data_IF_074786576168
#
_entry.id   IF_074786576168
#
_cell.length_a   1.000
_cell.length_b   1.000
_cell.length_c   1.000
_cell.angle_alpha   90.00
_cell.angle_beta   90.00
_cell.angle_gamma   90.00
#
_symmetry.space_group_name_H-M   'P 1'
#
loop_
_entity.id
_entity.type
_entity.pdbx_description
1 polymer ?
#
# COMPACT_ATOMS: atom_id res chain seq x y z
N UNK A 1 22.92 -12.27 -19.60
CA UNK A 1 22.76 -12.69 -18.41
C UNK A 1 24.42 -12.77 -17.82
N UNK A 2 24.62 -12.70 -16.95
CA UNK A 2 25.94 -12.93 -15.33
C UNK A 2 25.68 -13.40 -14.64
N UNK A 3 26.35 -14.90 -14.46
CA UNK A 3 26.11 -15.13 -13.41
C UNK A 3 26.74 -14.92 -11.70
N UNK A 4 26.28 -15.10 -10.62
CA UNK A 4 25.95 -14.60 -9.62
C UNK A 4 26.19 -16.11 -8.75
N UNK A 5 27.21 -15.73 -7.96
CA UNK A 5 27.76 -17.11 -6.99
C UNK A 5 27.43 -16.34 -5.33
N UNK A 6 26.40 -17.03 -4.95
CA UNK A 6 25.79 -17.17 -3.67
C UNK A 6 26.70 -16.96 -2.87
N UNK A 7 27.13 -15.98 -1.93
CA UNK A 7 27.83 -16.38 -1.11
C UNK A 7 28.24 -17.18 0.28
N UNK A 8 26.29 -17.62 0.82
CA UNK A 8 26.45 -18.06 1.68
C UNK A 8 25.86 -19.84 1.12
N UNK A 9 25.44 -20.10 0.12
CA UNK A 9 25.05 -21.50 -0.43
C UNK A 9 26.06 -22.10 -1.43
N UNK A 10 26.97 -20.95 -2.39
CA UNK A 10 28.38 -21.36 -3.20
C UNK A 10 27.31 -21.72 -4.40
N UNK A 11 25.43 -21.15 -4.54
CA UNK A 11 25.12 -21.82 -6.12
C UNK A 11 25.32 -20.29 -7.09
N UNK A 12 25.40 -21.13 -8.23
CA UNK A 12 25.59 -20.21 -9.08
C UNK A 12 24.18 -19.97 -9.63
N UNK A 13 24.12 -18.89 -9.58
CA UNK A 13 22.55 -18.05 -10.12
C UNK A 13 22.90 -17.48 -11.23
N UNK A 14 22.57 -17.50 -12.39
CA UNK A 14 22.09 -16.63 -14.25
C UNK A 14 20.97 -15.87 -13.66
N UNK A 15 21.80 -14.02 -14.21
CA UNK A 15 20.50 -13.19 -13.97
C UNK A 15 20.99 -12.71 -15.12
N UNK A 16 19.55 -11.90 -15.21
CA UNK A 16 19.05 -11.37 -16.33
C UNK A 16 19.73 -9.80 -16.45
N UNK A 17 20.05 -9.77 -15.15
CA UNK A 17 20.50 -8.32 -14.88
C UNK A 17 21.47 -7.91 -13.62
N UNK A 18 22.19 -6.64 -13.28
CA UNK A 18 22.68 -6.97 -11.93
C UNK A 18 22.44 -5.62 -11.46
N UNK A 19 22.64 -5.23 -9.79
CA UNK A 19 21.67 -3.78 -9.39
C UNK A 19 23.05 -3.35 -8.52
N UNK A 20 23.15 -2.25 -9.06
CA UNK A 20 24.33 -1.11 -8.85
C UNK A 20 23.64 -0.09 -7.62
N UNK A 21 24.38 0.06 -6.72
CA UNK A 21 23.95 0.58 -5.73
C UNK A 21 25.07 1.75 -4.74
N UNK A 22 24.51 3.34 -5.87
CA UNK A 22 25.25 4.35 -6.15
C UNK A 22 27.00 3.94 -6.21
N UNK A 23 27.54 4.69 -6.91
CA UNK A 23 28.70 4.88 -7.40
C UNK A 23 28.69 4.47 -8.93
N UNK A 24 29.98 4.22 -9.63
CA UNK A 24 29.33 3.55 -11.44
C UNK A 24 29.99 2.52 -11.50
N UNK A 25 29.29 2.09 -12.86
CA UNK A 25 29.40 0.75 -13.16
C UNK A 25 30.12 1.19 -14.89
N UNK A 26 30.58 0.14 -15.76
CA UNK A 26 30.65 -0.17 -16.81
C UNK A 26 29.60 -0.80 -17.20
N UNK A 27 28.78 0.17 -18.52
CA UNK A 27 28.05 -0.59 -19.49
C UNK A 27 28.35 -0.97 -20.74
N UNK A 28 28.16 -2.20 -21.13
CA UNK A 28 28.52 -2.36 -22.80
C UNK A 28 27.11 -2.07 -23.68
N UNK A 29 27.34 -0.80 -24.15
CA UNK A 29 25.88 -0.61 -25.24
C UNK A 29 25.20 -0.85 -25.79
N UNK A 30 26.03 -2.37 -26.49
CA UNK A 30 25.54 -2.76 -27.18
C UNK A 30 25.07 -4.07 -27.09
N UNK A 31 25.45 -4.56 -25.36
CA UNK A 31 24.75 -5.69 -24.94
C UNK A 31 23.93 -5.52 -23.67
N UNK A 32 24.17 -4.14 -22.78
CA UNK A 32 23.72 -3.71 -22.08
C UNK A 32 23.05 -2.57 -22.07
N UNK A 33 22.15 -2.23 -20.90
CA UNK A 33 21.11 -1.48 -20.72
C UNK A 33 21.21 -1.02 -19.15
N UNK A 34 21.33 0.25 -19.07
CA UNK A 34 20.97 1.05 -17.77
C UNK A 34 19.49 1.55 -17.37
N UNK A 35 19.24 1.02 -17.10
CA UNK A 35 17.15 1.38 -16.27
C UNK A 35 17.57 1.72 -14.80
N UNK A 36 17.04 2.60 -13.88
CA UNK A 36 16.73 3.36 -13.03
C UNK A 36 15.33 2.95 -12.14
N UNK A 37 15.43 2.52 -11.01
CA UNK A 37 14.47 2.08 -10.29
C UNK A 37 14.65 2.99 -8.87
N UNK A 38 13.81 4.00 -8.70
CA UNK A 38 13.55 4.74 -7.56
C UNK A 38 13.78 4.01 -6.29
N UNK A 39 14.31 4.34 -5.12
CA UNK A 39 14.09 3.52 -3.81
C UNK A 39 13.40 4.76 -2.64
N UNK A 40 13.04 5.65 -3.58
CA UNK A 40 12.18 6.64 -2.72
C UNK A 40 11.49 6.75 -2.00
N UNK A 41 10.12 6.82 -0.72
CA UNK A 41 9.67 6.61 -0.20
C UNK A 41 8.55 7.27 -1.17
N UNK A 42 7.07 6.72 -1.61
CA UNK A 42 5.94 7.00 -1.85
C UNK A 42 4.78 7.54 -1.16
N UNK A 43 4.48 8.71 -1.15
CA UNK A 43 3.23 9.05 -0.60
C UNK A 43 1.82 8.94 -1.62
N UNK A 44 0.71 8.18 -1.19
CA UNK A 44 -0.18 7.54 -2.05
C UNK A 44 -1.55 8.34 -1.54
N UNK A 45 -2.48 9.09 -1.23
CA UNK A 45 -3.48 9.51 -1.52
C UNK A 45 -4.83 8.35 -1.85
N UNK A 46 -5.02 7.47 -1.20
CA UNK A 46 -6.25 6.55 -1.05
C UNK A 46 -7.50 7.03 -1.11
N UNK A 47 -8.73 7.41 -1.83
CA UNK A 47 -9.79 7.78 -1.62
C UNK A 47 -10.53 6.80 -2.36
N UNK A 48 -11.88 6.30 -1.78
CA UNK A 48 -12.60 4.99 -2.24
C UNK A 48 -13.58 5.73 -1.92
N UNK A 49 -14.15 5.75 -3.18
CA UNK A 49 -15.74 6.42 -2.91
C UNK A 49 -17.16 5.71 -2.94
N UNK A 50 -18.34 5.58 -2.58
CA UNK A 50 -19.18 4.78 -2.31
C UNK A 50 -19.01 3.47 -2.32
N UNK A 51 -18.40 2.66 -1.24
CA UNK A 51 -18.40 1.45 -0.86
C UNK A 51 -19.15 1.44 0.20
N UNK A 52 -20.22 0.17 -0.29
CA UNK A 52 -21.07 -0.51 0.65
C UNK A 52 -20.08 -1.23 2.41
N UNK A 53 -20.70 -0.58 3.26
CA UNK A 53 -20.39 -1.44 4.53
C UNK A 53 -21.27 -2.87 4.33
N UNK A 54 -21.12 -3.34 5.56
CA UNK A 54 -21.85 -5.34 5.42
C UNK A 54 -23.28 -4.20 5.71
N UNK A 55 -23.90 -3.48 6.23
CA UNK A 55 -25.23 -2.61 6.39
C UNK A 55 -25.72 -2.25 5.15
N UNK A 56 -24.88 -2.30 4.10
CA UNK A 56 -25.44 -1.67 2.46
C UNK A 56 -25.15 -0.21 2.72
N UNK A 57 -24.57 0.23 3.39
CA UNK A 57 -24.83 2.07 3.54
C UNK A 57 -23.31 2.38 2.99
N UNK A 58 -23.70 3.29 2.00
CA UNK A 58 -22.56 3.78 0.87
C UNK A 58 -21.61 4.55 1.47
N UNK A 59 -20.15 4.64 2.37
CA UNK A 59 -19.50 5.38 2.87
C UNK A 59 -18.37 5.67 2.03
N UNK A 60 -17.43 6.83 2.00
CA UNK A 60 -16.31 7.32 1.32
C UNK A 60 -15.19 7.66 2.74
N UNK A 61 -14.27 6.61 2.10
CA UNK A 61 -12.97 6.62 2.86
C UNK A 61 -11.79 7.50 2.40
N UNK A 62 -10.96 8.18 3.02
CA UNK A 62 -10.22 9.23 2.58
C UNK A 62 -8.96 8.92 3.45
N UNK A 63 -8.06 8.07 3.27
CA UNK A 63 -6.54 7.81 3.54
C UNK A 63 -5.62 8.27 3.03
N UNK A 64 -4.26 8.33 3.79
CA UNK A 64 -2.51 7.95 2.87
C UNK A 64 -2.16 6.88 3.08
N UNK A 65 -1.46 6.38 2.47
CA UNK A 65 -0.52 5.44 2.53
C UNK A 65 0.81 5.84 1.97
N UNK A 66 2.04 5.45 2.86
CA UNK A 66 3.62 5.38 2.74
C UNK A 66 3.89 4.00 2.35
N UNK A 67 4.81 4.12 1.05
CA UNK A 67 4.77 3.04 0.35
C UNK A 67 6.22 3.10 -0.48
N UNK A 68 7.42 2.10 -0.05
CA UNK A 68 8.78 1.76 -0.84
C UNK A 68 9.12 0.66 -1.59
N UNK A 69 9.88 0.57 -2.16
CA UNK A 69 10.53 -0.46 -2.75
C UNK A 69 11.63 -0.84 -1.45
N UNK A 70 11.71 -2.33 -1.05
CA UNK A 70 12.29 -2.60 -0.26
C UNK A 70 14.05 -2.53 0.03
N UNK A 71 14.44 -2.47 1.10
CA UNK A 71 15.75 -2.18 0.56
C UNK A 71 16.87 -3.29 0.35
N UNK A 72 15.87 -4.43 0.97
CA UNK A 72 17.48 -6.02 0.70
C UNK A 72 16.88 -6.03 -1.01
N UNK A 73 18.25 -7.14 -1.51
CA UNK A 73 18.33 -7.23 -2.81
C UNK A 73 16.70 -8.30 -3.50
N UNK A 74 16.43 -9.17 -2.36
CA UNK A 74 15.33 -9.58 -2.69
C UNK A 74 14.38 -9.01 -3.49
N UNK A 75 13.82 -7.43 -2.60
CA UNK A 75 12.60 -6.47 -3.35
C UNK A 75 12.96 -5.95 -3.97
N UNK A 76 14.52 -5.42 -4.36
CA UNK A 76 14.82 -4.51 -5.16
C UNK A 76 14.93 -5.67 -6.27
N UNK A 77 14.79 -6.74 -6.98
CA UNK A 77 14.69 -7.63 -7.83
C UNK A 77 13.45 -7.59 -7.99
N UNK A 78 13.07 -8.00 -7.12
CA UNK A 78 11.41 -8.17 -7.44
C UNK A 78 10.81 -7.39 -8.25
N UNK A 79 10.87 -6.25 -7.30
CA UNK A 79 10.72 -4.79 -7.56
C UNK A 79 10.98 -4.39 -9.21
N UNK A 80 12.77 -4.75 -9.85
CA UNK A 80 13.02 -4.12 -10.84
C UNK A 80 11.91 -5.34 -12.29
N UNK A 81 11.76 -6.63 -11.50
CA UNK A 81 11.02 -7.67 -12.88
C UNK A 81 9.54 -6.63 -12.89
N UNK A 82 9.15 -5.98 -12.16
CA UNK A 82 7.93 -5.55 -12.17
C UNK A 82 7.84 -4.26 -12.81
N UNK A 83 8.67 -3.48 -12.43
CA UNK A 83 8.88 -1.42 -12.72
C UNK A 83 9.92 -1.06 -13.37
N UNK A 84 10.75 -2.35 -13.54
CA UNK A 84 11.95 -1.49 -14.30
C UNK A 84 11.70 -0.09 -15.25
N UNK A 85 12.41 0.54 -15.39
CA UNK A 85 12.01 1.55 -16.61
C UNK A 85 10.82 2.37 -16.29
N UNK A 86 9.73 1.83 -15.22
CA UNK A 86 8.14 2.58 -14.88
C UNK A 86 8.72 3.83 -14.72
N UNK A 87 7.57 4.94 -14.51
CA UNK A 87 7.83 5.98 -13.91
C UNK A 87 7.33 5.85 -12.33
N UNK A 88 7.14 6.85 -11.31
CA UNK A 88 7.28 6.63 -9.95
C UNK A 88 5.51 6.22 -9.89
N UNK A 89 4.50 7.63 -11.07
CA UNK A 89 3.44 7.70 -11.12
C UNK A 89 2.80 6.34 -11.66
N UNK A 90 3.62 5.26 -11.91
CA UNK A 90 2.85 4.27 -12.50
C UNK A 90 3.24 3.46 -11.72
N UNK A 91 4.12 3.37 -10.30
CA UNK A 91 4.36 2.02 -9.74
C UNK A 91 3.30 2.60 -8.38
N UNK A 92 3.08 4.20 -8.28
CA UNK A 92 2.28 4.23 -7.21
C UNK A 92 0.79 4.09 -7.50
N UNK A 93 0.26 4.05 -8.88
CA UNK A 93 -1.00 3.55 -9.60
C UNK A 93 -1.43 2.56 -9.48
N UNK A 94 -0.30 1.43 -9.13
CA UNK A 94 -0.22 -0.31 -9.29
C UNK A 94 -0.73 -0.55 -7.47
N UNK A 95 -0.19 0.53 -6.89
CA UNK A 95 0.10 0.19 -5.12
C UNK A 95 -0.88 0.53 -4.68
N UNK A 96 -1.50 1.91 -5.51
CA UNK A 96 -3.06 2.41 -5.02
C UNK A 96 -4.50 1.62 -5.45
N UNK A 97 -4.33 1.08 -6.44
CA UNK A 97 -4.95 -0.24 -6.85
C UNK A 97 -5.21 -1.25 -5.86
N UNK A 98 -4.15 -1.82 -5.23
CA UNK A 98 -3.84 -2.79 -4.23
C UNK A 98 -4.64 -2.50 -3.23
N UNK A 99 -3.94 -1.44 -2.85
CA UNK A 99 -4.49 -1.27 -1.05
C UNK A 99 -6.11 -0.24 -1.52
N UNK A 100 -6.36 0.10 -2.48
CA UNK A 100 -8.44 0.29 -2.55
C UNK A 100 -9.29 -0.77 -2.92
N UNK A 101 -8.67 -2.08 -3.36
CA UNK A 101 -8.99 -3.35 -3.47
C UNK A 101 -9.43 -4.25 -2.00
N UNK A 102 -8.37 -3.90 -1.20
CA UNK A 102 -8.16 -4.02 0.06
C UNK A 102 -9.43 -3.77 1.22
N UNK A 103 -9.14 -2.13 0.89
CA UNK A 103 -9.86 -1.21 1.27
C UNK A 103 -11.46 -1.73 1.34
N UNK A 104 -11.62 -1.75 -0.01
CA UNK A 104 -13.24 -2.38 0.08
C UNK A 104 -13.17 -3.90 0.59
N UNK A 105 -12.57 -4.28 -0.14
CA UNK A 105 -12.77 -5.83 0.66
C UNK A 105 -13.42 -5.63 2.09
N UNK A 106 -12.47 -5.17 2.89
CA UNK A 106 -12.19 -4.88 4.72
C UNK A 106 -13.67 -4.09 5.04
N UNK A 107 -13.97 -3.14 4.34
CA UNK A 107 -15.14 -1.82 4.49
C UNK A 107 -16.23 -3.28 3.93
N UNK A 108 -16.39 -3.53 3.12
CA UNK A 108 -17.86 -4.72 2.95
C UNK A 108 -18.35 -5.79 4.01
N UNK A 109 -17.35 -5.76 5.05
CA UNK A 109 -17.05 -6.72 5.92
C UNK A 109 -17.36 -6.48 7.58
N UNK A 110 -17.22 -4.97 7.59
CA UNK A 110 -17.24 -3.95 9.04
C UNK A 110 -18.42 -3.42 8.68
N UNK A 111 -18.71 -3.36 9.84
CA UNK A 111 -20.61 -2.05 10.29
C UNK A 111 -19.77 -0.54 9.85
N UNK A 112 -20.88 0.47 9.97
CA UNK A 112 -20.32 1.47 10.20
C UNK A 112 -20.20 1.96 11.53
N UNK A 113 -20.76 0.94 12.31
CA UNK A 113 -20.19 1.57 13.93
C UNK A 113 -18.96 1.10 14.07
N UNK A 114 -18.38 -0.06 13.21
CA UNK A 114 -17.15 -0.83 13.41
C UNK A 114 -16.17 0.60 13.07
N UNK A 115 -16.34 0.59 11.73
CA UNK A 115 -15.41 1.48 10.93
C UNK A 115 -15.01 2.71 12.07
N UNK A 116 -16.18 3.35 12.54
CA UNK A 116 -16.39 4.90 13.30
C UNK A 116 -15.61 4.41 14.64
N UNK A 117 -16.14 4.01 15.26
CA UNK A 117 -15.07 3.16 16.48
C UNK A 117 -13.97 3.12 16.86
N UNK A 118 -13.27 2.08 15.88
CA UNK A 118 -11.76 2.28 15.68
C UNK A 118 -11.05 2.04 14.47
N UNK A 119 -10.60 3.37 14.02
CA UNK A 119 -10.29 3.86 12.43
C UNK A 119 -8.60 2.92 12.45
N UNK A 120 -7.92 3.11 13.58
CA UNK A 120 -6.68 2.50 13.64
C UNK A 120 -6.74 1.32 13.31
N UNK A 121 -7.49 0.69 14.13
CA UNK A 121 -7.52 -1.46 13.66
C UNK A 121 -7.70 -1.07 12.68
N UNK A 122 -8.97 -0.74 11.96
CA UNK A 122 -8.84 -1.07 10.38
C UNK A 122 -7.74 -0.27 9.47
N UNK A 123 -7.32 0.45 9.73
CA UNK A 123 -6.26 1.24 8.99
C UNK A 123 -5.36 -0.25 9.27
N UNK A 124 -4.86 -0.53 10.73
CA UNK A 124 -3.58 -1.67 10.69
C UNK A 124 -4.18 -2.74 9.80
N UNK A 125 -5.49 -3.12 9.92
CA UNK A 125 -6.34 -4.26 8.91
C UNK A 125 -5.76 -4.19 7.48
N UNK A 126 -5.98 -3.41 6.65
CA UNK A 126 -5.87 -2.97 5.55
C UNK A 126 -4.21 -3.29 4.92
N UNK A 127 -3.61 -2.21 6.11
CA UNK A 127 -2.26 -2.50 6.24
C UNK A 127 -1.57 -4.12 6.12
N UNK A 128 -2.08 -5.00 6.94
CA UNK A 128 -1.46 -6.49 6.80
C UNK A 128 -2.11 -7.33 5.73
N UNK A 129 -3.50 -7.06 5.52
CA UNK A 129 -4.18 -7.83 4.48
C UNK A 129 -2.93 -7.28 3.05
N UNK A 130 -2.89 -6.17 3.07
CA UNK A 130 -2.41 -5.67 1.69
C UNK A 130 -0.71 -5.99 1.70
N UNK A 131 0.06 -6.46 3.06
CA UNK A 131 1.42 -6.51 3.08
C UNK A 131 1.69 -7.67 1.95
N UNK A 132 1.13 -8.81 2.04
CA UNK A 132 1.39 -10.04 1.36
C UNK A 132 1.85 -9.33 -0.38
N UNK A 133 0.74 -8.76 -0.24
CA UNK A 133 0.71 -8.35 -2.23
C UNK A 133 1.42 -7.64 -2.81
N UNK A 134 1.91 -6.48 -1.67
CA UNK A 134 3.01 -5.53 -1.80
C UNK A 134 4.26 -6.21 -1.80
N UNK A 135 4.83 -7.13 -0.74
CA UNK A 135 5.78 -7.90 -0.63
C UNK A 135 5.80 -8.55 -2.17
N UNK A 136 5.21 -9.32 -3.27
CA UNK A 136 4.94 -9.52 -4.11
C UNK A 136 6.02 -8.79 -5.30
N UNK A 137 5.08 -7.35 -5.29
CA UNK A 137 6.07 -6.60 -5.82
C UNK A 137 7.19 -6.31 -5.32
N UNK A 138 7.60 -6.38 -4.33
CA UNK A 138 8.81 -6.07 -4.23
C UNK A 138 8.61 -4.56 -3.17
N UNK A 139 7.37 -4.11 -2.75
CA UNK A 139 7.25 -3.12 -2.19
C UNK A 139 6.50 -3.69 -0.75
N UNK A 140 7.06 -2.56 0.36
CA UNK A 140 6.73 -2.46 1.66
C UNK A 140 5.79 -0.99 2.17
N UNK A 141 4.36 -1.50 2.44
CA UNK A 141 3.79 -0.23 3.03
C UNK A 141 4.15 -0.22 4.68
N UNK A 142 5.25 1.26 4.79
CA UNK A 142 5.87 1.97 5.89
C UNK A 142 4.34 2.49 6.65
N UNK A 143 3.50 2.99 6.03
CA UNK A 143 2.37 3.68 6.77
C UNK A 143 1.31 3.63 6.28
N UNK A 144 -0.12 3.59 6.59
CA UNK A 144 -1.36 3.26 6.38
C UNK A 144 -2.26 4.11 7.36
N UNK A 145 -2.76 5.71 7.12
CA UNK A 145 -3.52 6.50 8.09
C UNK A 145 -5.16 6.63 7.33
N UNK A 146 -6.26 6.24 8.11
CA UNK A 146 -7.31 7.26 7.81
C UNK A 146 -7.61 8.63 8.28
N UNK A 147 -7.73 9.33 7.01
CA UNK A 147 -7.64 10.92 7.22
C UNK A 147 -9.33 11.06 7.44
N UNK A 148 -10.46 10.61 6.94
CA UNK A 148 -11.55 11.09 6.87
C UNK A 148 -12.40 9.74 6.45
N UNK A 149 -13.33 9.38 6.91
CA UNK A 149 -14.74 8.48 6.64
C UNK A 149 -16.09 9.22 6.88
N UNK A 150 -17.00 9.48 5.50
CA UNK A 150 -18.35 9.97 5.71
C UNK A 150 -19.02 9.37 4.89
N UNK A 151 -20.05 9.20 5.01
CA UNK A 151 -21.27 9.30 4.07
C UNK A 151 -22.17 10.29 3.56
N UNK A 152 -22.79 9.89 2.28
CA UNK A 152 -23.29 10.66 1.66
C UNK A 152 -25.05 11.22 2.22
N UNK A 153 -25.75 10.00 3.07
CA UNK A 153 -26.84 10.22 3.89
C UNK A 153 -26.65 10.63 5.49
N UNK A 154 -25.23 11.19 5.57
CA UNK A 154 -25.54 11.99 7.39
C UNK A 154 -25.46 10.80 8.16
N UNK A 155 -25.38 9.26 8.10
CA UNK A 155 -25.53 8.11 8.54
C UNK A 155 -24.37 8.33 10.10
N UNK A 156 -22.88 8.60 9.55
CA UNK A 156 -22.06 8.71 10.89
C UNK A 156 -22.41 10.00 11.29
N UNK A 157 -22.68 10.89 11.10
CA UNK A 157 -23.35 12.44 11.81
C UNK A 157 -24.50 12.41 12.71
N UNK A 158 -25.43 11.56 12.71
CA UNK A 158 -26.55 10.92 12.98
C UNK A 158 -26.04 9.85 14.60
N UNK A 159 -25.00 8.92 14.30
CA UNK A 159 -24.54 7.62 15.08
C UNK A 159 -23.37 8.72 15.88
N UNK A 160 -22.84 9.65 15.71
CA UNK A 160 -21.91 11.06 16.69
C UNK A 160 -23.39 11.47 17.81
N UNK A 161 -24.53 12.16 16.88
CA UNK A 161 -25.16 12.92 18.01
C UNK A 161 -25.90 12.47 18.78
N UNK A 162 -26.17 10.46 17.89
CA UNK A 162 -27.08 10.23 19.44
C UNK A 162 -25.78 9.65 20.63
N UNK A 163 -24.89 9.54 20.31
CA UNK A 163 -23.68 8.94 21.37
C UNK A 163 -23.74 10.33 22.27
N UNK A 164 -23.62 11.46 21.28
CA UNK A 164 -23.53 13.24 22.81
C UNK A 164 -24.62 12.86 23.38
N UNK A 165 -25.97 12.83 22.44
CA UNK A 165 -27.27 12.25 23.83
C UNK A 165 -27.43 11.51 24.73
N UNK A 166 -26.59 10.42 24.41
CA UNK A 166 -26.37 9.05 25.80
C UNK A 166 -25.33 9.41 26.50
N UNK A 167 -24.41 10.05 26.16
CA UNK A 167 -23.83 11.06 27.17
C UNK A 167 -24.23 11.79 27.99
N UNK A 168 -24.98 12.60 27.41
CA UNK A 168 -25.21 13.70 28.33
C UNK A 168 -26.61 13.13 29.42
N UNK A 169 -27.11 12.06 28.35
CA UNK A 169 -28.78 11.86 29.53
C UNK A 169 -27.77 10.88 31.25
N UNK A 170 -26.73 10.43 30.77
CA UNK A 170 -26.01 9.76 31.81
C UNK A 170 -25.31 10.03 32.72
N UNK A 171 -24.81 11.29 32.19
CA UNK A 171 -24.71 12.55 33.12
C UNK A 171 -25.53 13.18 33.85
N UNK A 172 -26.62 13.30 33.75
CA UNK A 172 -28.03 14.18 34.46
C UNK A 172 -28.13 12.73 35.30
#
# INVERSE_FOLDING_TARGET
GYTVTDAQTGQRTRRSFRIVRGGGTFVLPVIERVDDLSLELMTIDVVTTKVYTAQGVPVTVDGVAQVKIGSDDVSIITAAEQFLSKKVDQIKNIALQTLEGHLRGILGTLTVEEIYKDRDKFAQRVQEVSALDLKNMGLVNISFTIKNIHDDQGYLDALGQSRIAEVKRDAA
#
